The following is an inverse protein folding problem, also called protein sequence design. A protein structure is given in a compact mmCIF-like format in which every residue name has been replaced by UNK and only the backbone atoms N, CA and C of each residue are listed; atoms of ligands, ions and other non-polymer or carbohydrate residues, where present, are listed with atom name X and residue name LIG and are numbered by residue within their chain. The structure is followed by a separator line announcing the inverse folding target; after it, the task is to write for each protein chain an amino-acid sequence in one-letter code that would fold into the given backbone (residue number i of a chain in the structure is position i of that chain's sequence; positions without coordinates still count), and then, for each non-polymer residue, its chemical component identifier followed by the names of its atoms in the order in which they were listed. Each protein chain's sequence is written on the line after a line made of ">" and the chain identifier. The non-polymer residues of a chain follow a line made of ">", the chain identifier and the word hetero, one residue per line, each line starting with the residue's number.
data_IF_686605625664
#
_entry.id   IF_686605625664
#
_cell.length_a   1.000
_cell.length_b   1.000
_cell.length_c   1.000
_cell.angle_alpha   90.00
_cell.angle_beta   90.00
_cell.angle_gamma   90.00
#
_symmetry.space_group_name_H-M   'P 1'
#
loop_
_entity.id
_entity.type
_entity.pdbx_description
1 polymer ?
#
# COMPACT_ATOMS: atom_id res chain seq x y z
N UNK A 1 10.14 24.97 3.96
CA UNK A 1 9.91 24.88 2.18
C UNK A 1 9.24 24.02 2.29
N UNK A 2 8.83 24.73 1.01
CA UNK A 2 7.35 23.85 0.40
C UNK A 2 7.81 22.78 -0.48
N UNK A 3 7.54 21.52 0.20
CA UNK A 3 8.23 20.40 -0.23
C UNK A 3 6.38 20.03 -1.07
N UNK A 4 6.70 19.87 -2.28
CA UNK A 4 5.62 18.85 -3.32
C UNK A 4 5.76 17.32 -3.03
N UNK A 5 4.82 16.87 -2.63
CA UNK A 5 4.50 15.68 -1.69
C UNK A 5 3.78 14.82 -2.88
N UNK A 6 3.55 14.04 -3.20
CA UNK A 6 3.03 12.88 -4.19
C UNK A 6 2.50 11.67 -3.44
N UNK A 7 1.05 11.32 -3.63
CA UNK A 7 0.87 10.26 -3.29
C UNK A 7 0.63 9.03 -3.46
N UNK A 8 1.31 8.08 -4.09
CA UNK A 8 0.93 6.76 -4.65
C UNK A 8 0.37 5.49 -3.82
N UNK A 9 -0.94 5.19 -3.88
CA UNK A 9 -1.27 3.75 -3.63
C UNK A 9 -1.26 2.52 -4.55
N UNK A 10 0.41 2.16 -4.18
CA UNK A 10 0.75 0.68 -5.47
C UNK A 10 -0.03 -0.26 -5.54
N UNK A 11 -0.67 -0.72 -4.40
CA UNK A 11 -1.65 -1.72 -4.61
C UNK A 11 -2.81 -1.73 -5.51
N UNK A 12 -3.28 -0.45 -5.00
CA UNK A 12 -4.96 -0.04 -6.31
C UNK A 12 -4.17 0.20 -7.60
N UNK A 13 -2.92 0.79 -7.99
CA UNK A 13 -2.23 0.81 -9.38
C UNK A 13 -2.07 -0.59 -9.90
N UNK A 14 -1.41 -1.37 -8.82
CA UNK A 14 -0.94 -2.59 -9.37
C UNK A 14 -1.79 -3.74 -9.66
N UNK A 15 -3.33 -3.29 -8.62
CA UNK A 15 -4.45 -4.49 -9.42
C UNK A 15 -5.76 -3.83 -10.60
N UNK A 16 -5.54 -2.47 -10.89
CA UNK A 16 -5.98 -1.85 -11.70
C UNK A 16 -5.52 -2.39 -13.69
N UNK A 17 -4.10 -2.31 -13.17
CA UNK A 17 -3.29 -2.75 -14.35
C UNK A 17 -3.25 -4.48 -14.59
N UNK A 18 -3.38 -5.32 -13.38
CA UNK A 18 -3.38 -6.88 -13.37
C UNK A 18 -4.88 -6.92 -13.78
N UNK A 19 -5.71 -6.03 -13.73
CA UNK A 19 -7.21 -6.40 -14.28
C UNK A 19 -7.58 -5.33 -15.31
N UNK A 20 -6.64 -5.24 -16.32
CA UNK A 20 -7.16 -4.09 -17.39
C UNK A 20 -7.21 -5.14 -18.76
N UNK A 21 -7.88 -4.61 -19.60
CA UNK A 21 -8.51 -5.33 -20.61
C UNK A 21 -6.93 -5.75 -21.17
N UNK A 22 -5.88 -5.07 -21.73
CA UNK A 22 -4.61 -5.96 -22.05
C UNK A 22 -4.15 -6.54 -21.52
N UNK A 23 -3.64 -6.47 -20.12
CA UNK A 23 -3.04 -7.48 -19.45
C UNK A 23 -3.74 -8.88 -19.58
N UNK A 24 -5.23 -8.99 -19.30
CA UNK A 24 -6.18 -9.98 -19.74
C UNK A 24 -6.14 -10.75 -20.88
N UNK A 25 -6.01 -10.06 -22.07
CA UNK A 25 -5.77 -10.39 -23.48
C UNK A 25 -4.31 -10.75 -23.85
N UNK A 26 -3.64 -10.51 -23.05
CA UNK A 26 -2.65 -11.42 -23.15
C UNK A 26 -1.80 -12.38 -22.65
N UNK A 27 -2.83 -12.90 -21.40
CA UNK A 27 -2.92 -13.69 -20.31
C UNK A 27 -3.86 -14.53 -20.82
N UNK A 28 -5.09 -14.30 -21.76
CA UNK A 28 -5.75 -15.19 -22.44
C UNK A 28 -5.25 -16.07 -23.75
N UNK A 29 -4.38 -15.37 -24.62
CA UNK A 29 -3.52 -15.70 -25.70
C UNK A 29 -2.26 -16.92 -25.13
N UNK A 30 -1.40 -16.31 -23.95
CA UNK A 30 -1.04 -17.40 -23.20
C UNK A 30 -1.52 -18.96 -22.76
N UNK A 31 -2.87 -18.41 -22.37
CA UNK A 31 -3.90 -19.49 -22.09
C UNK A 31 -3.89 -20.45 -22.90
N UNK A 32 -4.15 -20.10 -24.33
CA UNK A 32 -4.56 -20.38 -25.47
C UNK A 32 -3.46 -21.73 -25.64
N UNK A 33 -2.42 -21.10 -26.18
CA UNK A 33 -1.43 -21.44 -26.52
C UNK A 33 -0.74 -22.53 -25.63
N UNK A 34 -1.02 -22.18 -24.03
CA UNK A 34 -0.57 -23.81 -23.30
C UNK A 34 -1.24 -25.22 -23.55
N UNK A 35 -2.34 -25.50 -24.00
CA UNK A 35 -3.41 -25.85 -24.21
C UNK A 35 -3.89 -26.69 -25.54
N UNK A 36 -2.98 -27.06 -26.04
CA UNK A 36 -3.42 -27.94 -27.24
C UNK A 36 -3.77 -28.77 -27.54
N UNK A 37 -4.60 -29.93 -25.87
CA UNK A 37 -5.32 -31.12 -26.32
C UNK A 37 -6.50 -31.25 -25.48
N UNK A 38 -7.75 -30.09 -25.47
CA UNK A 38 -8.71 -30.61 -24.77
C UNK A 38 -10.17 -31.15 -25.25
N UNK A 39 -10.91 -31.90 -24.70
CA UNK A 39 -12.07 -32.24 -25.39
C UNK A 39 -13.16 -31.25 -25.76
N UNK A 40 -14.01 -31.05 -26.81
CA UNK A 40 -14.41 -29.91 -27.45
C UNK A 40 -15.50 -29.17 -26.21
N UNK A 41 -15.79 -30.17 -25.16
CA UNK A 41 -17.02 -29.35 -24.11
C UNK A 41 -15.74 -28.58 -22.88
N UNK A 42 -15.26 -28.93 -22.66
CA UNK A 42 -13.54 -28.53 -22.47
C UNK A 42 -13.58 -26.90 -22.42
N UNK A 43 -13.23 -27.08 -24.42
CA UNK A 43 -12.94 -25.97 -24.91
C UNK A 43 -13.84 -25.17 -25.09
N UNK A 44 -15.20 -25.20 -25.29
CA UNK A 44 -16.45 -24.53 -25.02
C UNK A 44 -16.57 -23.55 -23.96
N UNK A 45 -16.02 -24.34 -22.89
CA UNK A 45 -15.93 -23.93 -21.30
C UNK A 45 -15.21 -22.98 -21.50
N UNK A 46 -13.84 -22.92 -21.29
CA UNK A 46 -12.98 -21.94 -21.74
C UNK A 46 -13.21 -20.51 -22.97
N UNK A 47 -13.45 -21.00 -23.61
CA UNK A 47 -13.85 -19.85 -24.49
C UNK A 47 -15.46 -19.01 -23.64
N UNK A 48 -15.87 -19.59 -23.08
CA UNK A 48 -16.62 -19.05 -22.38
C UNK A 48 -16.14 -18.12 -20.82
N UNK A 49 -15.19 -18.52 -20.81
CA UNK A 49 -14.58 -18.02 -19.71
C UNK A 49 -13.70 -16.89 -20.04
N UNK A 50 -12.87 -16.76 -21.00
CA UNK A 50 -12.47 -15.95 -21.70
C UNK A 50 -12.98 -14.68 -22.33
N UNK A 51 -14.08 -14.84 -22.88
CA UNK A 51 -14.81 -14.48 -23.15
C UNK A 51 -15.87 -13.27 -21.86
N UNK A 52 -15.60 -13.53 -21.01
CA UNK A 52 -15.89 -13.43 -19.40
C UNK A 52 -15.32 -12.14 -19.27
N UNK A 53 -14.25 -12.84 -19.30
CA UNK A 53 -12.98 -12.22 -18.53
C UNK A 53 -12.60 -10.81 -18.99
N UNK A 54 -12.66 -10.80 -20.40
CA UNK A 54 -12.20 -9.72 -21.31
C UNK A 54 -13.38 -8.59 -21.07
N UNK A 55 -14.44 -8.81 -20.25
CA UNK A 55 -15.64 -7.29 -19.61
C UNK A 55 -14.61 -6.96 -19.00
N UNK A 56 -13.58 -6.69 -18.09
CA UNK A 56 -13.08 -6.35 -16.75
C UNK A 56 -13.05 -4.91 -16.38
N UNK A 57 -13.28 -3.80 -17.66
CA UNK A 57 -13.23 -2.27 -17.77
C UNK A 57 -14.83 -2.54 -17.65
N UNK A 58 -15.38 -3.25 -17.86
CA UNK A 58 -17.17 -3.09 -17.82
C UNK A 58 -17.34 -3.35 -16.09
N UNK A 59 -16.35 -4.55 -15.74
CA UNK A 59 -16.77 -4.89 -14.15
C UNK A 59 -15.88 -3.86 -13.43
N UNK A 60 -15.16 -3.47 -13.55
CA UNK A 60 -14.26 -2.14 -13.31
C UNK A 60 -15.45 -0.88 -12.69
N UNK A 61 -16.23 -0.49 -14.33
CA UNK A 61 -17.18 0.73 -14.20
C UNK A 61 -18.15 0.26 -13.24
N UNK A 62 -18.96 -1.07 -13.01
CA UNK A 62 -19.71 -1.66 -12.09
C UNK A 62 -18.98 -1.11 -10.93
N UNK A 63 -18.07 -1.74 -10.06
CA UNK A 63 -17.48 -1.68 -8.68
C UNK A 63 -17.45 -0.14 -8.62
N UNK A 64 -16.82 0.37 -9.38
CA UNK A 64 -17.07 2.05 -9.62
C UNK A 64 -18.02 3.55 -9.53
N UNK A 65 -19.09 2.80 -9.56
CA UNK A 65 -20.27 3.39 -10.24
C UNK A 65 -21.44 2.83 -9.10
N UNK A 66 -22.83 3.62 -9.40
CA UNK A 66 -23.49 3.05 -8.45
C UNK A 66 -24.14 1.77 -9.18
N UNK A 67 -23.97 1.79 -10.03
CA UNK A 67 -24.47 -0.32 -10.42
C UNK A 67 -24.12 -1.37 -9.05
N UNK A 68 -23.15 -1.03 -8.57
CA UNK A 68 -22.41 -1.72 -7.52
C UNK A 68 -23.58 -2.24 -6.63
N UNK A 69 -24.43 -1.09 -5.94
CA UNK A 69 -25.35 -1.48 -5.51
C UNK A 69 -26.73 -2.59 -6.00
N UNK A 70 -26.61 -2.56 -7.23
CA UNK A 70 -27.54 -3.48 -8.13
C UNK A 70 -26.78 -4.87 -7.63
N UNK A 71 -27.58 -6.45 -7.10
CA UNK A 71 -26.94 -7.40 -6.55
C UNK A 71 -26.36 -7.94 -8.50
N UNK A 72 -27.33 -8.05 -9.51
CA UNK A 72 -27.36 -8.37 -10.25
C UNK A 72 -26.33 -7.87 -11.28
N UNK A 73 -26.02 -6.87 -11.35
CA UNK A 73 -24.75 -6.07 -11.97
C UNK A 73 -23.78 -6.42 -11.33
N UNK A 74 -23.90 -6.53 -9.98
CA UNK A 74 -22.57 -6.44 -8.71
C UNK A 74 -21.51 -8.31 -9.16
N UNK A 75 -22.95 -9.05 -8.85
CA UNK A 75 -22.55 -10.43 -8.89
C UNK A 75 -22.30 -10.46 -10.54
N UNK A 76 -22.73 -10.12 -11.62
CA UNK A 76 -22.09 -10.36 -13.09
C UNK A 76 -20.64 -9.82 -13.00
N UNK A 77 -19.99 -8.49 -12.62
CA UNK A 77 -18.85 -8.28 -12.37
C UNK A 77 -18.11 -9.01 -11.39
N UNK A 78 -18.20 -9.33 -9.94
CA UNK A 78 -17.92 -10.72 -9.76
C UNK A 78 -17.76 -11.53 -10.47
N UNK A 79 -18.15 -12.41 -11.16
CA UNK A 79 -18.16 -13.16 -12.03
C UNK A 79 -17.11 -13.10 -13.39
N UNK A 80 -16.75 -11.72 -13.86
CA UNK A 80 -16.35 -11.53 -14.18
C UNK A 80 -14.73 -11.21 -14.22
N UNK A 81 -14.52 -11.04 -12.76
CA UNK A 81 -13.18 -10.82 -11.92
C UNK A 81 -12.64 -12.37 -12.04
N UNK A 82 -13.59 -12.69 -11.04
CA UNK A 82 -13.37 -14.35 -10.70
C UNK A 82 -12.38 -15.02 -12.36
N UNK A 83 -12.91 -14.84 -13.41
CA UNK A 83 -12.74 -15.37 -14.56
C UNK A 83 -11.30 -15.02 -15.06
N UNK A 84 -11.46 -13.74 -14.60
CA UNK A 84 -10.25 -13.20 -15.45
C UNK A 84 -9.12 -13.73 -14.25
N UNK A 85 -8.96 -13.40 -12.96
CA UNK A 85 -8.27 -14.13 -12.05
C UNK A 85 -7.84 -15.71 -12.07
N UNK A 86 -8.92 -16.36 -12.71
CA UNK A 86 -8.91 -17.63 -12.89
C UNK A 86 -7.74 -17.86 -14.47
N UNK A 87 -7.71 -17.22 -15.36
CA UNK A 87 -7.00 -17.17 -16.55
C UNK A 87 -5.58 -16.97 -15.96
N UNK A 88 -5.38 -15.18 -15.68
CA UNK A 88 -3.77 -14.77 -14.99
C UNK A 88 -3.25 -16.12 -13.99
N UNK A 89 -4.25 -16.52 -13.00
CA UNK A 89 -3.20 -17.59 -12.23
C UNK A 89 -3.07 -18.67 -12.72
N UNK A 90 -3.44 -19.27 -13.92
CA UNK A 90 -3.09 -20.35 -14.75
C UNK A 90 -2.03 -20.27 -15.27
N UNK A 91 -1.26 -19.03 -15.88
CA UNK A 91 -0.36 -18.06 -17.02
C UNK A 91 1.19 -17.57 -15.94
N UNK A 92 0.61 -17.57 -14.45
CA UNK A 92 1.57 -16.85 -13.61
C UNK A 92 2.34 -17.79 -13.03
N UNK A 93 3.02 -19.00 -13.17
CA UNK A 93 4.04 -19.80 -12.87
C UNK A 93 4.11 -19.95 -11.38
N UNK A 94 3.23 -20.03 -10.67
CA UNK A 94 3.23 -20.25 -9.01
C UNK A 94 2.94 -19.28 -8.62
N UNK A 95 2.88 -18.08 -8.78
CA UNK A 95 1.97 -16.67 -8.30
C UNK A 95 0.37 -16.87 -8.02
N UNK A 96 0.19 -16.51 -6.87
CA UNK A 96 -1.67 -16.34 -7.30
C UNK A 96 -1.91 -15.18 -6.48
N UNK A 97 -2.83 -14.77 -7.44
CA UNK A 97 -3.61 -13.52 -7.07
C UNK A 97 -5.02 -13.91 -6.93
N UNK A 98 -5.49 -13.10 -5.39
CA UNK A 98 -6.54 -12.94 -5.26
C UNK A 98 -7.34 -11.69 -4.81
N UNK A 99 -8.34 -11.04 -4.98
CA UNK A 99 -8.70 -10.04 -4.01
C UNK A 99 -8.16 -9.27 -2.83
N UNK A 100 -7.59 -10.07 -2.23
CA UNK A 100 -7.24 -9.80 -0.93
C UNK A 100 -5.57 -9.71 -0.92
N UNK A 101 -4.98 -10.93 -1.57
CA UNK A 101 -3.78 -11.19 -1.28
C UNK A 101 -3.00 -11.29 -2.94
N UNK A 102 -1.73 -11.32 -3.05
CA UNK A 102 -0.50 -12.01 -3.97
C UNK A 102 0.03 -13.01 -3.36
N UNK A 103 -0.14 -13.98 -3.81
CA UNK A 103 0.44 -15.12 -3.40
C UNK A 103 1.76 -15.21 -3.92
N UNK A 104 3.29 -15.00 -3.23
CA UNK A 104 4.36 -15.21 -4.43
C UNK A 104 5.04 -16.82 -3.33
N UNK A 105 6.09 -17.45 -4.00
CA UNK A 105 6.71 -18.73 -4.17
C UNK A 105 7.50 -18.55 -3.03
N UNK A 106 7.72 -17.17 -2.13
CA UNK A 106 8.37 -16.64 -0.65
C UNK A 106 8.10 -17.10 0.46
N UNK A 107 9.16 -16.99 1.19
CA UNK A 107 8.49 -17.12 2.61
C UNK A 107 9.13 -15.85 3.34
N UNK A 108 7.46 -14.76 3.59
CA UNK A 108 7.32 -13.59 3.83
C UNK A 108 8.55 -13.57 5.11
N UNK A 109 8.86 -14.06 6.23
CA UNK A 109 9.19 -13.98 7.12
C UNK A 109 10.93 -14.47 6.80
N UNK A 110 11.49 -15.16 5.72
CA UNK A 110 12.85 -15.21 5.64
C UNK A 110 13.59 -14.20 4.73
N UNK A 111 14.73 -13.45 5.07
CA UNK A 111 15.23 -12.34 4.76
C UNK A 111 16.18 -13.08 3.89
N UNK A 112 16.55 -14.05 3.63
CA UNK A 112 17.62 -14.67 2.45
C UNK A 112 15.93 -15.10 0.98
N UNK A 113 15.16 -15.65 1.64
CA UNK A 113 14.47 -15.94 0.37
C UNK A 113 13.77 -14.45 0.06
N UNK A 114 13.04 -13.20 0.71
CA UNK A 114 12.50 -11.76 0.29
C UNK A 114 14.07 -11.31 -0.59
N UNK A 115 15.44 -11.59 -0.19
CA UNK A 115 16.74 -11.34 -1.35
C UNK A 115 16.58 -11.93 -2.60
N UNK A 116 16.45 -13.21 -2.46
CA UNK A 116 16.37 -13.95 -3.70
C UNK A 116 15.03 -13.63 -4.48
N UNK A 117 13.81 -13.03 -3.89
CA UNK A 117 13.01 -12.89 -4.64
C UNK A 117 12.70 -11.76 -5.77
N UNK A 118 14.18 -10.51 -5.44
CA UNK A 118 14.21 -9.25 -5.99
C UNK A 118 15.08 -9.22 -6.99
N UNK A 119 15.66 -10.81 -7.73
CA UNK A 119 16.02 -10.42 -8.86
C UNK A 119 15.10 -11.34 -9.97
N UNK A 120 14.50 -12.24 -9.59
CA UNK A 120 13.24 -13.73 -9.91
C UNK A 120 12.20 -12.89 -10.82
N UNK A 121 12.38 -12.26 -12.45
CA UNK A 121 11.25 -11.20 -13.11
C UNK A 121 10.61 -12.50 -12.97
N UNK A 122 10.41 -13.75 -13.40
CA UNK A 122 9.91 -14.72 -13.49
C UNK A 122 8.27 -14.92 -12.45
N UNK A 123 8.72 -14.65 -10.78
CA UNK A 123 8.05 -15.28 -10.05
C UNK A 123 7.75 -13.93 -9.34
N UNK A 124 8.28 -12.98 -9.56
CA UNK A 124 8.13 -11.39 -9.11
C UNK A 124 7.42 -10.19 -9.88
N UNK A 125 5.76 -10.27 -9.73
CA UNK A 125 5.51 -9.15 -10.77
C UNK A 125 5.70 -8.49 -10.21
N UNK A 126 6.14 -7.66 -9.19
CA UNK A 126 6.16 -6.29 -8.84
C UNK A 126 7.72 -5.74 -9.91
N UNK A 127 8.58 -6.51 -10.01
CA UNK A 127 9.83 -6.04 -11.09
C UNK A 127 9.26 -5.60 -12.08
N UNK A 128 8.19 -6.06 -13.03
CA UNK A 128 7.71 -5.89 -14.40
C UNK A 128 6.85 -4.22 -13.89
N UNK A 129 6.05 -4.64 -13.04
CA UNK A 129 4.91 -3.25 -13.02
C UNK A 129 5.80 -2.36 -12.73
N UNK A 130 6.95 -2.26 -11.85
CA UNK A 130 7.58 -0.97 -11.86
C UNK A 130 8.64 -0.72 -12.77
N UNK A 131 8.90 -1.07 -13.86
CA UNK A 131 9.83 -0.94 -14.65
C UNK A 131 8.85 -0.52 -15.85
N UNK A 132 7.66 -0.87 -15.77
CA UNK A 132 6.50 -0.55 -17.21
C UNK A 132 6.49 1.21 -17.15
N UNK A 133 5.92 1.42 -15.84
CA UNK A 133 5.28 3.07 -15.38
C UNK A 133 5.74 3.65 -13.91
N UNK A 134 6.03 3.11 -13.09
CA UNK A 134 6.61 3.93 -11.80
C UNK A 134 7.95 4.22 -12.12
N UNK A 135 8.83 3.57 -12.32
CA UNK A 135 10.62 3.90 -12.49
C UNK A 135 10.40 5.54 -13.17
N UNK A 136 9.51 5.40 -14.53
CA UNK A 136 9.54 6.32 -15.64
C UNK A 136 9.06 7.76 -15.25
N UNK A 137 7.70 7.42 -13.70
CA UNK A 137 7.75 8.80 -14.11
C UNK A 137 8.26 9.12 -12.58
N UNK A 138 9.08 8.45 -11.80
CA UNK A 138 10.12 8.85 -10.37
C UNK A 138 11.44 9.83 -11.53
N UNK A 139 11.97 9.02 -12.61
CA UNK A 139 12.81 9.66 -13.47
C UNK A 139 12.36 11.39 -13.98
N UNK A 140 11.30 11.21 -14.74
CA UNK A 140 10.53 12.64 -15.10
C UNK A 140 10.31 13.32 -14.85
N UNK A 141 9.81 12.57 -13.41
CA UNK A 141 9.41 14.40 -12.10
C UNK A 141 10.78 14.81 -11.51
N UNK A 142 11.95 13.68 -11.35
CA UNK A 142 13.11 13.84 -10.70
C UNK A 142 12.43 13.96 -9.25
N UNK A 143 12.57 13.37 -8.91
CA UNK A 143 11.85 12.95 -7.46
C UNK A 143 13.41 12.69 -6.70
N UNK A 144 13.52 13.20 -5.17
CA UNK A 144 14.65 13.40 -4.70
C UNK A 144 14.67 12.52 -3.65
N UNK A 145 13.54 12.23 -2.84
CA UNK A 145 13.26 11.20 -1.92
C UNK A 145 12.03 10.65 -1.58
N UNK A 146 11.93 9.27 -1.79
CA UNK A 146 10.74 8.05 -1.56
C UNK A 146 10.46 7.70 -0.05
N UNK A 147 9.56 7.98 -0.08
CA UNK A 147 9.13 6.80 1.53
C UNK A 147 8.20 5.85 1.11
N UNK A 148 8.52 4.56 1.57
CA UNK A 148 7.96 3.63 1.38
C UNK A 148 6.90 3.00 2.72
N UNK A 149 5.44 2.79 2.45
CA UNK A 149 4.76 2.32 3.71
C UNK A 149 4.74 0.84 3.76
N UNK A 150 4.89 0.40 4.81
CA UNK A 150 4.41 -1.43 4.92
C UNK A 150 4.05 -1.65 5.84
N UNK A 151 3.13 -1.98 6.13
CA UNK A 151 2.11 -2.28 7.27
C UNK A 151 1.51 -3.62 7.31
N UNK A 152 2.31 -4.33 6.39
CA UNK A 152 2.25 -6.00 6.61
C UNK A 152 2.77 -6.43 5.67
N UNK A 153 3.42 -7.74 6.32
CA UNK A 153 4.46 -8.62 5.71
C UNK A 153 4.55 -9.05 3.81
N UNK A 154 3.42 -9.08 3.92
CA UNK A 154 2.83 -9.34 2.10
C UNK A 154 3.32 -8.20 1.20
N UNK A 155 3.30 -6.95 2.23
CA UNK A 155 3.86 -5.97 0.86
C UNK A 155 5.99 -5.80 0.83
N UNK A 156 6.46 -6.26 1.73
CA UNK A 156 7.93 -6.27 2.05
C UNK A 156 8.69 -6.69 0.99
N UNK A 157 8.48 -7.61 0.34
CA UNK A 157 8.79 -8.49 -1.09
C UNK A 157 8.84 -7.23 -2.26
N UNK A 158 7.31 -6.21 -2.25
CA UNK A 158 7.34 -5.21 -3.11
C UNK A 158 8.00 -4.37 -2.51
N UNK A 159 7.87 -3.83 -1.17
CA UNK A 159 8.51 -2.61 -0.67
C UNK A 159 10.28 -2.69 -1.51
N UNK A 160 10.55 -3.79 -1.24
CA UNK A 160 12.46 -3.93 -1.69
C UNK A 160 12.70 -4.57 -2.20
N UNK A 161 11.76 -4.76 -3.33
CA UNK A 161 11.54 -4.66 -4.93
C UNK A 161 11.71 -2.96 -5.48
N UNK A 162 10.93 -2.57 -5.56
CA UNK A 162 10.97 -0.59 -5.32
C UNK A 162 12.26 -0.15 -5.29
N UNK A 163 12.56 -0.77 -3.42
CA UNK A 163 13.66 0.35 -3.25
C UNK A 163 14.53 -0.04 -4.19
N UNK A 164 15.06 -1.56 -4.43
CA UNK A 164 16.30 -2.21 -5.45
C UNK A 164 16.18 -1.52 -6.65
N UNK A 165 15.36 -1.15 -7.59
CA UNK A 165 14.65 -0.68 -8.68
C UNK A 165 15.21 0.84 -8.67
N UNK A 166 14.49 1.57 -7.55
CA UNK A 166 15.47 3.18 -7.67
C UNK A 166 15.98 3.20 -7.26
N UNK A 167 16.67 2.22 -6.05
CA UNK A 167 18.35 2.57 -6.31
C UNK A 167 19.43 2.52 -7.39
N UNK A 168 18.90 1.17 -8.23
CA UNK A 168 19.65 0.75 -9.46
C UNK A 168 19.19 1.62 -10.61
N UNK A 169 18.05 2.70 -10.80
CA UNK A 169 17.82 3.07 -12.32
C UNK A 169 17.29 4.88 -12.23
N UNK A 170 17.07 5.09 -10.81
CA UNK A 170 16.17 6.14 -10.59
C UNK A 170 17.55 7.41 -10.06
N UNK A 171 18.61 7.23 -10.57
CA UNK A 171 19.77 8.70 -9.82
C UNK A 171 19.15 9.68 -9.46
N UNK A 172 17.96 10.38 -9.51
CA UNK A 172 17.44 11.55 -8.82
C UNK A 172 17.03 10.99 -7.60
N UNK A 173 17.43 9.96 -7.14
CA UNK A 173 16.34 10.20 -5.90
C UNK A 173 17.60 9.85 -4.76
N UNK A 174 18.05 10.54 -4.23
CA UNK A 174 18.85 10.38 -3.15
C UNK A 174 18.33 9.76 -1.64
N UNK A 175 17.67 10.00 -1.48
CA UNK A 175 17.12 9.11 -0.42
C UNK A 175 16.06 7.58 -0.08
N UNK A 176 16.21 6.88 0.25
CA UNK A 176 14.68 5.96 -0.01
C UNK A 176 14.55 5.64 1.61
N UNK A 177 13.81 5.31 2.61
CA UNK A 177 12.89 5.22 3.54
C UNK A 177 12.17 4.63 3.64
N UNK A 178 11.93 3.21 4.20
CA UNK A 178 10.87 2.72 4.67
C UNK A 178 10.24 3.00 5.69
N UNK A 179 9.08 3.09 5.87
CA UNK A 179 8.25 3.08 7.50
C UNK A 179 6.93 2.10 7.43
N UNK A 180 5.66 2.79 8.59
CA UNK A 180 5.22 1.76 8.49
C UNK A 180 5.01 0.56 9.94
N UNK A 181 4.12 -0.13 10.13
CA UNK A 181 3.77 -0.55 11.85
C UNK A 181 4.35 -2.01 11.15
N UNK A 182 4.73 -2.65 10.01
CA UNK A 182 5.60 -3.82 9.83
C UNK A 182 6.81 -3.98 10.23
N UNK A 183 7.30 -2.43 9.02
CA UNK A 183 8.77 -2.51 9.38
C UNK A 183 9.03 -1.72 10.97
N UNK A 184 8.33 -1.41 11.26
CA UNK A 184 8.78 -0.63 13.01
C UNK A 184 9.27 -1.96 13.40
N UNK A 185 8.34 -3.00 13.43
CA UNK A 185 8.33 -3.92 13.97
C UNK A 185 9.73 -5.24 13.97
N UNK A 186 9.96 -5.38 12.78
CA UNK A 186 11.06 -5.74 12.00
C UNK A 186 12.60 -4.87 12.30
N UNK A 187 12.50 -3.63 12.21
CA UNK A 187 13.29 -3.19 12.17
C UNK A 187 14.13 -3.16 14.27
N UNK A 188 12.85 -3.04 15.31
CA UNK A 188 13.05 -2.99 16.74
C UNK A 188 13.76 -4.51 16.81
N UNK A 189 12.86 -5.45 16.64
CA UNK A 189 13.16 -7.33 17.04
C UNK A 189 14.56 -7.87 15.91
N UNK A 190 14.39 -7.16 14.95
CA UNK A 190 15.62 -8.27 14.11
C UNK A 190 16.67 -7.36 13.77
N UNK A 191 16.73 -5.99 13.81
CA UNK A 191 17.79 -5.17 12.97
C UNK A 191 18.65 -4.63 14.02
N UNK A 192 19.69 -5.69 14.30
CA UNK A 192 20.76 -5.11 15.77
C UNK A 192 22.02 -4.73 14.87
N UNK A 193 22.08 -5.62 14.16
CA UNK A 193 23.75 -5.18 13.52
C UNK A 193 23.27 -4.63 11.55
N UNK A 194 24.23 -5.61 11.08
CA UNK A 194 23.98 -4.89 9.18
C UNK A 194 22.54 -6.40 8.94
N UNK A 195 21.59 -5.33 8.18
CA UNK A 195 20.82 -6.11 7.56
C UNK A 195 20.46 -6.01 5.86
N UNK A 196 20.59 -6.73 5.24
CA UNK A 196 20.49 -6.76 4.06
C UNK A 196 19.82 -5.88 3.05
N UNK A 197 18.73 -5.51 3.63
CA UNK A 197 17.88 -4.59 3.33
C UNK A 197 18.44 -3.13 3.05
N UNK A 198 19.60 -2.40 3.66
CA UNK A 198 19.95 -1.39 3.49
C UNK A 198 21.13 -1.60 2.32
N UNK A 199 21.12 -2.31 1.93
CA UNK A 199 21.71 -2.23 0.34
C UNK A 199 20.90 -1.13 -0.34
N UNK A 200 19.69 -1.28 -0.19
CA UNK A 200 18.85 -0.52 -1.65
C UNK A 200 17.80 0.41 -0.82
N UNK A 201 17.90 0.67 0.95
CA UNK A 201 17.55 1.99 1.89
C UNK A 201 18.28 2.62 2.10
N UNK A 202 18.25 3.48 2.18
CA UNK A 202 19.00 4.83 3.47
C UNK A 202 18.57 4.58 4.61
N UNK A 203 17.13 4.69 5.21
CA UNK A 203 16.77 4.35 6.85
C UNK A 203 15.34 3.76 6.76
N UNK A 204 14.99 3.77 7.95
CA UNK A 204 13.44 3.11 8.36
C UNK A 204 13.08 3.79 9.04
N UNK A 205 12.12 4.56 9.18
CA UNK A 205 10.97 5.55 10.03
C UNK A 205 10.76 4.68 10.98
N UNK A 206 10.53 4.71 12.51
CA UNK A 206 10.07 3.87 13.10
C UNK A 206 9.30 5.21 14.08
N UNK A 207 8.17 3.87 14.41
CA UNK A 207 6.78 4.50 15.10
C UNK A 207 6.00 5.13 14.30
N UNK A 208 6.04 6.64 15.07
CA UNK A 208 5.40 8.12 14.73
C UNK A 208 6.11 8.47 14.11
N UNK A 209 5.66 8.82 12.46
CA UNK A 209 6.83 9.41 11.48
C UNK A 209 7.06 10.89 10.91
N UNK A 210 5.42 11.22 11.64
CA UNK A 210 5.07 12.62 11.66
C UNK A 210 5.46 13.96 11.35
N UNK A 211 6.32 14.06 12.93
CA UNK A 211 7.65 15.00 13.29
C UNK A 211 9.13 14.10 12.58
N UNK A 212 9.50 13.75 12.96
CA UNK A 212 10.85 12.65 12.39
C UNK A 212 11.06 12.92 10.87
N UNK A 213 9.45 12.68 10.02
CA UNK A 213 9.84 12.81 8.80
C UNK A 213 10.19 14.54 8.21
N UNK A 214 9.43 14.91 9.13
CA UNK A 214 9.75 16.86 8.49
C UNK A 214 11.26 16.84 8.91
N UNK A 215 12.17 15.90 9.82
CA UNK A 215 13.14 16.42 10.80
C UNK A 215 14.27 15.59 9.28
N UNK A 216 13.56 14.81 9.02
CA UNK A 216 14.58 14.11 7.55
C UNK A 216 14.62 14.72 6.75
N UNK A 217 13.62 15.53 6.24
CA UNK A 217 13.51 15.89 4.85
C UNK A 217 14.11 17.56 4.76
N UNK A 218 14.36 18.53 6.46
CA UNK A 218 14.94 19.13 6.51
C UNK A 218 16.86 19.41 7.06
N UNK A 219 17.23 17.48 7.38
CA UNK A 219 18.72 17.54 7.01
C UNK A 219 18.74 16.92 5.65
N UNK A 220 17.70 16.06 4.92
CA UNK A 220 18.83 16.34 3.73
C UNK A 220 18.40 17.20 2.79
N UNK A 221 17.97 18.27 2.86
CA UNK A 221 17.88 19.61 2.82
C UNK A 221 18.84 20.69 2.67
N UNK A 222 19.33 20.62 3.91
CA UNK A 222 20.76 21.36 4.56
C UNK A 222 22.15 20.84 3.99
N UNK A 223 21.94 18.92 3.55
CA UNK A 223 22.94 18.18 2.59
C UNK A 223 23.63 17.93 4.07
N UNK A 224 22.97 17.95 5.50
CA UNK A 224 23.83 17.45 6.28
C UNK A 224 22.99 15.47 6.53
N UNK A 225 24.24 15.30 6.08
CA UNK A 225 24.59 13.50 5.98
C UNK A 225 24.38 13.18 7.47
N UNK A 226 24.59 14.03 8.70
CA UNK A 226 24.37 13.73 10.20
C UNK A 226 22.52 13.19 10.50
N UNK A 227 22.23 11.86 10.10
CA UNK A 227 21.16 11.85 10.37
C UNK A 227 20.73 11.29 11.89
N UNK A 228 21.98 10.91 12.53
CA UNK A 228 21.98 11.07 14.32
C UNK A 228 20.91 11.81 15.09
N UNK A 229 20.74 12.90 14.53
CA UNK A 229 19.49 14.27 15.05
C UNK A 229 18.05 13.84 14.70
N UNK A 230 18.01 12.89 13.69
CA UNK A 230 16.45 12.89 13.41
C UNK A 230 15.67 11.65 14.24
N UNK A 231 14.41 11.77 14.87
CA UNK A 231 14.46 10.70 16.18
C UNK A 231 13.60 9.87 15.24
N UNK A 232 13.44 8.87 15.71
CA UNK A 232 12.75 7.79 15.45
C UNK A 232 13.37 7.02 13.92
N UNK A 233 14.35 7.08 13.58
CA UNK A 233 15.23 6.77 12.34
C UNK A 233 15.89 5.85 13.10
N UNK A 234 16.23 4.71 12.03
CA UNK A 234 16.72 3.68 12.25
C UNK A 234 17.78 3.72 10.52
N UNK A 235 18.72 4.08 10.52
CA UNK A 235 20.02 4.16 9.24
C UNK A 235 21.11 3.18 9.96
N UNK A 236 22.10 2.97 8.51
CA UNK A 236 22.89 2.50 8.34
C UNK A 236 24.29 3.74 8.37
N UNK A 237 25.33 3.27 8.89
CA UNK A 237 26.80 4.01 9.09
C UNK A 237 27.89 3.65 9.20
N UNK A 238 28.73 3.37 8.06
CA UNK A 238 30.02 2.43 8.31
C UNK A 238 29.87 0.72 8.39
N UNK A 239 28.49 0.71 7.44
CA UNK A 239 28.21 -1.05 7.70
C UNK A 239 27.61 -1.53 9.09
N UNK A 240 27.06 -0.44 9.92
CA UNK A 240 26.59 -0.77 10.76
C UNK A 240 25.30 -0.24 11.20
N UNK A 241 23.96 -0.66 12.02
CA UNK A 241 22.98 0.39 12.05
C UNK A 241 23.12 1.03 13.39
N UNK A 242 22.07 2.14 13.22
CA UNK A 242 22.19 3.16 14.71
C UNK A 242 20.26 3.09 14.43
N UNK A 243 19.93 3.12 15.50
CA UNK A 243 18.73 3.59 16.28
C UNK A 243 18.53 4.48 17.45
N UNK A 244 18.04 5.68 16.38
CA UNK A 244 18.08 6.85 16.76
C UNK A 244 17.30 7.09 18.20
N UNK A 245 17.01 8.46 19.36
CA UNK A 245 16.58 8.16 20.16
C UNK A 245 14.90 8.36 19.71
N UNK A 246 14.09 8.05 20.47
CA UNK A 246 12.39 7.56 20.56
C UNK A 246 11.98 9.11 20.50
N UNK A 247 11.28 9.78 20.13
CA UNK A 247 10.00 10.34 20.64
C UNK A 247 8.43 10.01 20.09
N UNK A 248 7.67 10.24 20.80
CA UNK A 248 6.29 10.26 21.10
C UNK A 248 5.90 11.37 20.15
N UNK A 249 4.64 11.01 19.36
CA UNK A 249 3.84 12.05 18.67
C UNK A 249 2.86 12.91 19.69
N UNK A 250 3.36 14.43 19.87
CA UNK A 250 2.80 14.86 20.45
C UNK A 250 1.13 15.32 19.70
N UNK A 251 1.70 15.98 18.52
CA UNK A 251 0.28 16.69 17.63
C UNK A 251 -0.42 15.33 17.09
N UNK A 252 -0.61 14.50 17.69
CA UNK A 252 -2.27 13.94 17.38
C UNK A 252 -3.09 14.85 17.48
N UNK A 253 -3.65 15.74 17.89
CA UNK A 253 -4.44 16.80 17.88
C UNK A 253 -4.49 17.79 16.94
N UNK A 254 -2.77 17.93 16.32
CA UNK A 254 -3.23 19.21 14.91
C UNK A 254 -2.80 18.69 14.07
N UNK A 255 -2.84 17.19 13.33
CA UNK A 255 -2.47 16.58 12.22
C UNK A 255 -4.56 16.42 11.68
N UNK A 256 -4.97 16.74 10.70
CA UNK A 256 -5.80 16.46 9.88
C UNK A 256 -5.30 15.57 8.65
N UNK A 257 -5.70 14.52 8.45
CA UNK A 257 -5.39 13.74 7.37
C UNK A 257 -5.88 14.17 6.12
N UNK A 258 -4.82 14.46 4.76
CA UNK A 258 -5.11 14.76 3.61
C UNK A 258 -5.38 13.55 2.76
N UNK A 259 -6.34 13.27 2.16
CA UNK A 259 -6.72 12.30 0.98
C UNK A 259 -7.09 12.85 -0.41
N UNK A 260 -6.59 14.30 -0.87
CA UNK A 260 -6.58 14.76 -2.40
C UNK A 260 -5.43 13.91 -2.63
N UNK A 261 -4.52 13.82 -2.68
CA UNK A 261 -3.32 13.35 -3.40
C UNK A 261 -3.94 11.67 -2.98
N UNK A 262 -4.91 10.90 -3.38
CA UNK A 262 -5.15 9.79 -3.69
C UNK A 262 -6.09 9.45 -4.92
N UNK A 263 -5.21 8.64 -5.71
CA UNK A 263 -6.51 8.39 -6.92
C UNK A 263 -7.68 7.52 -6.75
N UNK A 264 -8.44 8.34 -5.69
CA UNK A 264 -10.16 7.86 -4.95
C UNK A 264 -10.52 7.21 -6.14
N UNK A 265 -10.77 7.06 -7.25
CA UNK A 265 -11.64 6.62 -8.35
C UNK A 265 -11.14 5.49 -8.67
N UNK A 266 -10.26 5.07 -8.63
CA UNK A 266 -9.67 3.51 -8.94
C UNK A 266 -9.45 2.71 -8.00
N UNK A 267 -10.40 2.94 -6.50
CA UNK A 267 -10.66 1.63 -5.83
C UNK A 267 -12.46 0.77 -6.05
N UNK A 268 -12.27 -0.06 -6.22
CA UNK A 268 -12.88 -1.09 -6.77
C UNK A 268 -14.44 -0.78 -5.56
N UNK A 269 -14.99 0.39 -4.97
CA UNK A 269 -15.88 0.92 -4.15
C UNK A 269 -16.38 2.26 -4.45
N UNK A 270 -17.73 2.60 -4.86
CA UNK A 270 -17.99 3.60 -5.28
C UNK A 270 -18.38 4.54 -4.11
N UNK A 271 -18.61 3.92 -3.13
CA UNK A 271 -18.02 4.65 -1.69
C UNK A 271 -17.45 4.45 -0.96
N UNK A 272 -16.17 5.30 -0.86
CA UNK A 272 -14.86 5.29 0.06
C UNK A 272 -15.46 5.04 1.90
N UNK A 273 -14.81 4.39 1.94
CA UNK A 273 -14.37 3.98 3.62
C UNK A 273 -13.49 4.90 3.96
N UNK A 274 -13.23 6.09 4.48
CA UNK A 274 -11.86 7.05 5.22
C UNK A 274 -12.01 6.67 6.62
N UNK A 275 -10.50 5.76 6.94
CA UNK A 275 -10.20 5.78 8.35
C UNK A 275 -10.12 7.18 9.21
N UNK A 276 -10.66 7.26 9.98
CA UNK A 276 -10.53 8.40 10.90
C UNK A 276 -9.74 7.71 12.66
N UNK A 277 -8.76 7.93 13.01
CA UNK A 277 -8.01 7.60 14.18
C UNK A 277 -8.80 8.59 15.54
N UNK A 278 -9.31 7.74 16.46
CA UNK A 278 -9.95 8.54 18.13
C UNK A 278 -8.77 8.58 19.06
N UNK A 279 -7.55 7.15 18.76
CA UNK A 279 -6.07 7.45 19.60
C UNK A 279 -5.19 6.59 18.94
N UNK A 280 -4.16 6.48 19.52
CA UNK A 280 -2.64 5.97 18.93
C UNK A 280 -2.78 4.77 20.27
N UNK A 281 -2.26 3.93 19.90
CA UNK A 281 -1.51 2.53 21.22
C UNK A 281 -2.55 1.85 21.12
N UNK A 282 -2.68 1.03 22.23
CA UNK A 282 -3.76 0.61 23.14
C UNK A 282 -3.27 0.73 24.75
N UNK A 283 -4.29 0.33 25.69
CA UNK A 283 -4.32 0.70 26.92
C UNK A 283 -3.99 -1.02 27.22
N UNK A 284 -4.19 -1.66 26.79
CA UNK A 284 -4.35 -3.51 26.96
C UNK A 284 -3.28 -4.02 26.93
N UNK A 285 -2.44 -4.83 27.17
CA UNK A 285 -0.89 -5.77 27.15
C UNK A 285 -1.49 -7.51 27.10
N UNK A 286 -2.37 -7.70 25.87
CA UNK A 286 -2.47 -9.01 25.58
C UNK A 286 -1.24 -9.43 24.87
N UNK A 287 -0.90 -10.83 25.59
CA UNK A 287 0.48 -11.67 24.88
C UNK A 287 -0.01 -12.05 23.99
N UNK A 288 -0.91 -11.95 22.96
CA UNK A 288 -0.44 -12.28 21.24
C UNK A 288 -0.45 -10.70 20.61
N UNK A 289 -0.48 -9.41 21.39
CA UNK A 289 -0.65 -8.30 20.90
C UNK A 289 0.28 -7.52 20.42
N UNK A 290 0.68 -7.43 18.94
CA UNK A 290 1.96 -6.75 18.37
C UNK A 290 2.14 -4.91 18.67
N UNK A 291 0.63 -4.39 18.73
CA UNK A 291 0.18 -3.46 19.00
C UNK A 291 1.38 -2.64 19.44
N UNK A 292 1.71 -3.04 20.96
CA UNK A 292 2.73 -1.96 22.13
C UNK A 292 4.04 -2.04 21.05
N UNK A 293 4.38 -2.53 20.20
CA UNK A 293 5.62 -2.95 19.66
C UNK A 293 5.91 -2.09 18.59
N UNK A 294 4.60 -2.42 17.60
CA UNK A 294 4.59 -1.40 16.65
C UNK A 294 4.27 0.30 16.74
N UNK A 295 3.81 0.39 17.81
CA UNK A 295 2.86 2.02 17.69
C UNK A 295 4.32 2.52 19.14
N UNK A 296 4.68 1.78 19.65
CA UNK A 296 5.28 2.27 20.88
C UNK A 296 4.89 3.74 22.07
N UNK A 297 5.16 3.60 23.39
CA UNK A 297 5.07 4.72 23.80
C UNK A 297 3.35 4.36 24.69
N UNK A 298 2.81 5.34 25.35
CA UNK A 298 1.65 4.99 25.54
C UNK A 298 0.48 5.66 25.12
N UNK A 299 -0.74 5.18 25.49
CA UNK A 299 -1.93 5.40 25.02
C UNK A 299 -2.54 6.98 25.07
N UNK A 300 -2.88 7.14 23.69
CA UNK A 300 -2.97 8.89 23.69
C UNK A 300 -4.77 9.02 22.63
N UNK A 301 -4.97 9.49 23.49
CA UNK A 301 -6.45 9.95 23.04
C UNK A 301 -6.10 10.79 22.32
N UNK A 302 -7.49 11.57 21.30
CA UNK A 302 -7.79 12.64 20.23
C UNK A 302 -9.20 13.13 21.02
N UNK A 303 -9.22 14.07 21.48
CA UNK A 303 -9.89 15.13 21.76
C UNK A 303 -11.64 15.09 20.83
N UNK A 304 -12.35 14.65 21.21
CA UNK A 304 -13.74 14.47 20.64
C UNK A 304 -14.18 15.04 20.26
N UNK A 305 -14.08 16.57 20.16
CA UNK A 305 -14.92 17.98 19.48
C UNK A 305 -13.13 17.61 17.99
N UNK A 306 -12.21 17.42 18.30
CA UNK A 306 -11.26 16.99 16.94
C UNK A 306 -11.47 15.73 16.48
N UNK A 307 -12.06 14.76 16.65
CA UNK A 307 -12.45 13.75 15.86
C UNK A 307 -13.73 14.35 15.34
N UNK A 308 -14.64 14.57 15.36
CA UNK A 308 -16.07 15.44 14.81
C UNK A 308 -15.27 16.38 13.99
N UNK A 309 -14.22 17.40 14.09
CA UNK A 309 -13.62 18.40 12.82
C UNK A 309 -12.77 17.62 11.90
N UNK A 310 -12.49 16.76 12.15
CA UNK A 310 -11.48 15.70 11.03
C UNK A 310 -12.98 14.95 10.27
N UNK A 311 -13.84 14.61 11.04
CA UNK A 311 -14.60 14.07 10.43
C UNK A 311 -15.46 14.96 9.57
N UNK A 312 -15.80 15.98 9.88
CA UNK A 312 -16.32 17.04 8.92
C UNK A 312 -15.60 17.75 7.86
N UNK A 313 -14.43 17.98 8.16
CA UNK A 313 -14.16 18.46 7.06
C UNK A 313 -13.81 17.08 5.84
N UNK A 314 -13.39 16.39 6.12
CA UNK A 314 -13.30 14.54 5.29
C UNK A 314 -14.86 14.64 4.68
N UNK A 315 -16.14 15.00 5.30
CA UNK A 315 -16.88 14.65 4.55
C UNK A 315 -17.95 15.87 3.87
N UNK A 316 -16.94 17.22 4.03
CA UNK A 316 -17.31 18.50 2.93
C UNK A 316 -16.66 17.96 1.60
N UNK A 317 -15.49 17.57 1.74
CA UNK A 317 -14.92 16.72 0.78
C UNK A 317 -14.82 15.70 -0.22
N UNK A 318 -15.55 15.00 0.93
CA UNK A 318 -15.85 13.86 0.05
C UNK A 318 -17.67 13.54 0.17
N UNK A 319 -18.23 14.30 -0.72
CA UNK A 319 -19.60 14.01 -0.40
C UNK A 319 -20.32 12.46 0.05
N UNK A 320 -20.35 12.34 1.57
CA UNK A 320 -20.43 11.50 2.24
C UNK A 320 -22.37 11.30 2.26
N UNK A 321 -22.46 10.79 1.05
CA UNK A 321 -23.96 9.97 1.03
C UNK A 321 -24.25 9.52 2.64
N UNK A 322 -23.74 9.12 3.88
CA UNK A 322 -24.13 8.65 4.82
C UNK A 322 -25.16 9.48 5.54
N UNK A 323 -24.79 10.90 5.60
CA UNK A 323 -24.90 11.67 6.03
C UNK A 323 -26.99 12.12 5.49
N UNK A 324 -27.07 11.81 4.39
CA UNK A 324 -28.14 12.16 3.94
C UNK A 324 -29.40 11.38 4.48
N UNK A 325 -28.90 10.28 4.96
CA UNK A 325 -30.09 9.33 5.05
C UNK A 325 -30.30 9.27 6.50
N UNK A 326 -29.44 9.53 7.57
CA UNK A 326 -29.56 9.34 9.08
C UNK A 326 -30.23 11.01 9.84
N UNK A 327 -31.19 11.11 10.22
CA UNK A 327 -31.69 12.77 10.80
C UNK A 327 -30.64 13.47 11.30
N UNK A 328 -30.07 13.40 10.71
CA UNK A 328 -28.36 13.92 11.76
C UNK A 328 -28.71 15.54 12.95
N UNK A 329 -30.29 15.70 12.60
CA UNK A 329 -30.58 16.98 13.65
C UNK A 329 -31.30 16.22 15.00
N UNK A 330 -31.19 14.82 14.98
CA UNK A 330 -31.90 14.43 15.93
C UNK A 330 -30.92 14.20 17.03
N UNK A 331 -29.65 13.78 16.77
CA UNK A 331 -28.21 12.84 17.52
C UNK A 331 -27.77 14.28 18.42
N UNK A 332 -27.53 15.98 17.49
CA UNK A 332 -26.91 16.96 18.31
C UNK A 332 -27.71 17.49 19.28
N UNK A 333 -29.02 16.97 20.04
CA UNK A 333 -30.18 17.49 21.36
C UNK A 333 -30.21 16.28 22.31
N UNK A 334 -30.27 15.19 21.98
CA UNK A 334 -30.98 14.23 22.67
C UNK A 334 -30.06 13.43 23.79
N UNK A 335 -28.73 13.91 23.42
CA UNK A 335 -27.51 13.29 24.84
C UNK A 335 -26.31 14.10 25.33
N UNK A 336 -26.65 15.37 25.38
CA UNK A 336 -26.12 15.90 26.63
C UNK A 336 -27.05 16.62 27.18
N UNK A 337 -27.31 15.68 28.20
CA UNK A 337 -27.72 15.76 29.84
C UNK A 337 -27.31 14.69 30.20
#
# INVERSE_FOLDING_TARGET
>A
MNNIVDIVDLNVEFYDDLLSFRHVEECCKRYRESKDSFSSNVQLTIELIQKSALNVDEAKDIFRSKRYFNLQERQYAENIFRNALYIINHVSYGVKYTFNSIDLPYDYYSTPEIMKSLADTLHNPFISFYETAFLKRIQREKIEFIGISVSGCFQLISAVTLAKLIKEECPSVKHVSLGGNYITRLADDCMKEWHPFFEYIDSIMMYDGEEPLARLLEALDSGDDNLDCVPNLCHAKGGKIYKNHRIEQTFINDTVPDFDGFALSKYFMPELILPVYSSRQCFNHCAFCTIPGATGGCYRKMPISRVFEIMKNTAREFSLLWMKHSKAKEWSNSRMK
#
